data_IF_676662906306
#
_entry.id   IF_676662906306
#
_cell.length_a   1.000
_cell.length_b   1.000
_cell.length_c   1.000
_cell.angle_alpha   90.00
_cell.angle_beta   90.00
_cell.angle_gamma   90.00
#
_symmetry.space_group_name_H-M   'P 1'
#
loop_
_entity.id
_entity.type
_entity.pdbx_description
1 polymer ?
#
# COMPACT_ATOMS: atom_id res chain seq x y z
N UNK A 1 44.84 -17.87 -9.84
CA UNK A 1 44.31 -17.01 -9.92
C UNK A 1 43.17 -17.15 -11.54
N UNK A 2 42.85 -17.93 -11.85
CA UNK A 2 42.09 -18.23 -13.41
C UNK A 2 40.99 -19.33 -13.14
N UNK A 3 40.82 -20.36 -12.49
CA UNK A 3 39.78 -21.24 -12.31
C UNK A 3 38.54 -20.76 -11.93
N UNK A 4 39.40 -20.37 -10.71
CA UNK A 4 37.74 -19.31 -9.78
C UNK A 4 37.23 -18.34 -10.75
N UNK A 5 37.49 -18.05 -11.59
CA UNK A 5 37.03 -16.73 -12.41
C UNK A 5 36.23 -17.36 -13.57
N UNK A 6 36.31 -18.81 -13.84
CA UNK A 6 35.70 -19.40 -15.26
C UNK A 6 34.14 -19.79 -14.21
N UNK A 7 33.77 -20.03 -13.01
CA UNK A 7 33.09 -20.81 -12.51
C UNK A 7 31.69 -19.62 -12.10
N UNK A 8 32.27 -17.96 -12.13
CA UNK A 8 31.61 -17.08 -12.12
C UNK A 8 30.64 -16.64 -13.26
N UNK A 9 31.38 -17.45 -14.46
CA UNK A 9 30.81 -17.04 -16.22
C UNK A 9 29.61 -18.51 -16.31
N UNK A 10 28.69 -18.99 -14.82
CA UNK A 10 27.94 -19.45 -15.23
C UNK A 10 26.21 -18.64 -15.21
N UNK A 11 25.94 -18.38 -16.69
CA UNK A 11 24.57 -18.07 -17.04
C UNK A 11 23.45 -18.95 -16.60
N UNK A 12 23.63 -19.45 -14.78
CA UNK A 12 22.48 -19.97 -14.81
C UNK A 12 21.72 -18.61 -13.62
N UNK A 13 22.54 -17.83 -13.00
CA UNK A 13 21.87 -16.26 -12.59
C UNK A 13 21.09 -15.86 -13.16
N UNK A 14 20.69 -15.61 -14.79
CA UNK A 14 19.80 -14.62 -15.17
C UNK A 14 18.55 -15.46 -15.48
N UNK A 15 18.47 -16.50 -15.86
CA UNK A 15 17.03 -17.36 -16.05
C UNK A 15 16.07 -17.30 -14.57
N UNK A 16 17.23 -17.31 -13.25
CA UNK A 16 16.58 -17.88 -11.68
C UNK A 16 15.90 -15.63 -11.81
N UNK A 17 16.84 -15.40 -11.82
CA UNK A 17 16.52 -13.89 -12.08
C UNK A 17 15.15 -13.49 -12.88
N UNK A 18 15.00 -13.83 -14.07
CA UNK A 18 13.73 -13.55 -14.62
C UNK A 18 12.35 -13.97 -14.14
N UNK A 19 12.69 -15.12 -13.36
CA UNK A 19 11.45 -16.24 -12.63
C UNK A 19 11.12 -15.19 -11.26
N UNK A 20 12.17 -15.22 -10.62
CA UNK A 20 12.04 -14.13 -9.47
C UNK A 20 11.35 -13.08 -9.95
N UNK A 21 11.56 -12.49 -10.65
CA UNK A 21 10.96 -11.11 -11.28
C UNK A 21 8.71 -11.44 -11.56
N UNK A 22 9.33 -12.62 -12.23
CA UNK A 22 7.72 -13.20 -13.06
C UNK A 22 7.14 -13.08 -11.65
N UNK A 23 7.44 -14.05 -10.63
CA UNK A 23 6.72 -14.62 -9.44
C UNK A 23 6.54 -12.85 -8.92
N UNK A 24 7.50 -12.04 -8.79
CA UNK A 24 7.26 -10.95 -8.13
C UNK A 24 6.25 -10.02 -9.10
N UNK A 25 5.59 -9.76 -10.32
CA UNK A 25 5.31 -9.35 -10.78
C UNK A 25 3.24 -10.33 -10.94
N UNK A 26 3.36 -11.41 -10.53
CA UNK A 26 2.08 -12.17 -10.46
C UNK A 26 2.16 -12.09 -8.92
N UNK A 27 2.74 -11.67 -7.98
CA UNK A 27 1.82 -11.33 -6.71
C UNK A 27 1.64 -10.15 -6.34
N UNK A 28 2.33 -9.19 -7.02
CA UNK A 28 1.92 -7.85 -7.36
C UNK A 28 0.54 -8.16 -7.69
N UNK A 29 0.31 -8.17 -8.96
CA UNK A 29 -1.27 -8.29 -10.16
C UNK A 29 -2.05 -8.87 -9.36
N UNK A 30 -2.32 -10.41 -8.65
CA UNK A 30 -3.16 -10.46 -7.52
C UNK A 30 -3.65 -9.68 -6.04
N UNK A 31 -2.22 -8.96 -6.25
CA UNK A 31 -2.81 -7.57 -5.02
C UNK A 31 -3.42 -6.51 -5.39
N UNK A 32 -3.23 -6.12 -6.83
CA UNK A 32 -4.37 -5.40 -7.25
C UNK A 32 -5.95 -5.44 -7.60
N UNK A 33 -6.03 -7.16 -7.16
CA UNK A 33 -7.11 -7.69 -7.90
C UNK A 33 -8.21 -7.65 -6.46
N UNK A 34 -7.53 -7.14 -5.13
CA UNK A 34 -8.51 -6.87 -3.82
C UNK A 34 -9.37 -5.45 -4.21
N UNK A 35 -10.23 -4.82 -4.76
CA UNK A 35 -10.94 -3.89 -4.97
C UNK A 35 -10.95 -3.00 -3.38
N UNK A 36 -10.76 -1.59 -3.90
CA UNK A 36 -10.64 -0.64 -2.81
C UNK A 36 -11.74 -1.01 -1.81
N UNK A 37 -13.06 -1.12 -2.29
CA UNK A 37 -14.18 -1.05 -0.98
C UNK A 37 -14.41 -2.11 -0.66
N UNK A 38 -13.53 -3.53 -0.90
CA UNK A 38 -13.47 -4.83 0.17
C UNK A 38 -12.57 -4.71 1.39
N UNK A 39 -12.46 -3.46 1.22
CA UNK A 39 -10.52 -3.59 1.98
C UNK A 39 -11.27 -2.66 3.33
N UNK A 40 -10.71 -3.45 4.56
CA UNK A 40 -11.32 -2.77 5.92
C UNK A 40 -10.63 -1.18 6.45
N UNK A 41 -9.58 -1.73 6.23
CA UNK A 41 -8.30 -0.78 6.17
C UNK A 41 -7.82 0.07 5.09
N UNK A 42 -7.66 0.96 4.89
CA UNK A 42 -6.86 1.34 3.22
C UNK A 42 -5.87 2.55 3.73
N UNK A 43 -4.43 2.21 3.37
CA UNK A 43 -3.67 3.28 3.01
C UNK A 43 -4.09 4.73 3.30
N UNK A 44 -3.56 5.90 3.25
CA UNK A 44 -3.77 7.40 2.52
C UNK A 44 -3.53 7.37 1.38
N UNK A 45 -3.23 7.09 -0.09
CA UNK A 45 -3.47 6.61 -1.22
C UNK A 45 -4.45 6.13 -1.38
N UNK A 46 -4.67 4.84 -1.29
CA UNK A 46 -6.33 4.24 -1.28
C UNK A 46 -7.56 4.72 -0.70
N UNK A 47 -7.03 5.38 0.78
CA UNK A 47 -8.23 5.94 1.16
C UNK A 47 -8.37 7.97 0.23
N UNK A 48 -7.75 8.03 -0.01
CA UNK A 48 -7.74 9.67 -1.07
C UNK A 48 -8.29 9.20 -2.92
N UNK A 49 -7.88 8.17 -3.26
CA UNK A 49 -8.41 7.43 -4.33
C UNK A 49 -10.16 7.14 -3.94
N UNK A 50 -10.07 6.55 -2.61
CA UNK A 50 -11.50 6.41 -2.40
C UNK A 50 -12.62 7.53 -1.83
N UNK A 51 -11.81 8.22 -1.16
CA UNK A 51 -13.12 9.61 -0.67
C UNK A 51 -12.74 10.77 -1.28
N UNK A 52 -11.87 10.73 -2.22
CA UNK A 52 -11.99 11.76 -3.08
C UNK A 52 -10.70 13.14 -2.34
N UNK A 53 -10.83 12.89 -1.18
CA UNK A 53 -9.92 13.80 -0.07
C UNK A 53 -8.45 14.03 -0.28
N UNK A 54 -7.89 15.06 -0.79
CA UNK A 54 -6.26 14.91 -0.76
C UNK A 54 -5.23 14.26 0.04
N UNK A 55 -4.46 13.62 -0.79
CA UNK A 55 -3.26 12.95 0.23
C UNK A 55 -2.68 14.00 1.63
N UNK A 56 -2.45 15.04 1.67
CA UNK A 56 -2.21 16.26 2.54
C UNK A 56 -3.12 16.52 3.07
N UNK A 57 -4.15 16.37 3.44
CA UNK A 57 -5.81 16.71 3.92
C UNK A 57 -5.93 15.50 4.98
N UNK A 58 -5.41 14.33 4.50
CA UNK A 58 -6.15 12.95 4.95
C UNK A 58 -4.84 12.91 6.48
N UNK A 59 -3.20 13.29 5.94
CA UNK A 59 -2.21 13.37 6.79
C UNK A 59 -2.20 14.30 7.86
N UNK A 60 -2.74 15.78 7.13
CA UNK A 60 -3.07 16.72 8.45
C UNK A 60 -4.31 15.80 9.45
N UNK A 61 -5.19 15.65 8.93
CA UNK A 61 -6.25 14.87 9.89
C UNK A 61 -5.86 13.90 10.56
N UNK A 62 -5.62 13.20 10.21
CA UNK A 62 -4.98 11.97 11.05
C UNK A 62 -3.58 12.14 11.99
N UNK A 63 -2.72 12.86 11.59
CA UNK A 63 -1.81 13.60 12.40
C UNK A 63 -2.80 14.27 13.87
N UNK A 64 -4.03 15.00 13.81
CA UNK A 64 -4.97 15.28 15.08
C UNK A 64 -4.75 14.33 15.81
N UNK A 65 -4.43 14.91 17.03
CA UNK A 65 -4.75 13.97 18.83
C UNK A 65 -6.06 13.79 18.65
N UNK A 66 -6.60 12.10 18.56
CA UNK A 66 -7.74 11.62 18.80
C UNK A 66 -8.60 11.47 17.50
N UNK A 67 -7.90 11.21 16.42
CA UNK A 67 -8.64 11.45 14.78
C UNK A 67 -9.73 10.22 15.22
N UNK A 68 -10.53 10.04 14.74
CA UNK A 68 -11.65 8.93 15.30
C UNK A 68 -11.77 7.96 14.01
N UNK A 69 -10.58 8.24 12.71
CA UNK A 69 -10.76 7.32 11.48
C UNK A 69 -9.51 6.73 11.20
N UNK A 70 -8.04 7.32 11.72
CA UNK A 70 -7.18 6.72 11.41
C UNK A 70 -6.20 5.83 12.91
N UNK A 71 -5.81 4.90 12.33
CA UNK A 71 -4.89 4.13 13.19
C UNK A 71 -3.43 4.38 12.90
N UNK A 72 -2.85 4.39 13.85
CA UNK A 72 -1.33 4.08 13.72
C UNK A 72 -0.67 2.75 14.37
N UNK A 73 -0.30 1.96 13.29
CA UNK A 73 0.41 0.57 12.98
C UNK A 73 1.54 1.19 13.18
N UNK A 74 2.80 1.15 14.33
CA UNK A 74 4.16 1.50 14.16
C UNK A 74 4.35 2.85 13.54
N UNK A 75 5.21 3.04 13.00
CA UNK A 75 4.78 4.24 11.68
C UNK A 75 4.38 4.53 10.68
N UNK A 76 3.51 3.81 10.28
CA UNK A 76 2.21 3.51 9.04
C UNK A 76 0.98 3.78 9.74
N UNK A 77 0.28 5.54 9.19
CA UNK A 77 -0.82 5.71 9.67
C UNK A 77 -2.23 4.66 8.28
N UNK A 78 -3.04 3.79 8.78
CA UNK A 78 -4.03 3.56 8.04
C UNK A 78 -5.40 4.07 8.36
N UNK A 79 -6.22 4.54 7.44
CA UNK A 79 -7.32 4.61 7.51
C UNK A 79 -8.68 3.69 7.46
N UNK A 80 -9.54 3.37 8.75
CA UNK A 80 -10.48 2.45 8.78
C UNK A 80 -11.84 3.18 7.77
N UNK A 81 -11.68 2.26 6.95
CA UNK A 81 -12.99 2.85 6.01
C UNK A 81 -14.18 3.25 6.86
N UNK A 82 -15.21 2.32 7.52
CA UNK A 82 -16.42 2.68 8.59
C UNK A 82 -15.98 3.94 8.82
N UNK A 83 -15.18 4.14 9.40
CA UNK A 83 -14.61 5.48 10.30
C UNK A 83 -14.65 7.08 10.02
N UNK A 84 -14.14 6.65 8.36
CA UNK A 84 -14.28 7.42 7.72
C UNK A 84 -15.15 7.79 6.66
N UNK A 85 -15.96 6.91 6.88
CA UNK A 85 -17.45 7.04 6.33
C UNK A 85 -18.46 8.19 7.11
N UNK A 86 -18.41 7.61 8.12
CA UNK A 86 -19.20 8.53 9.11
C UNK A 86 -18.81 9.52 9.52
N UNK A 87 -17.32 10.05 9.65
CA UNK A 87 -16.55 11.02 9.54
C UNK A 87 -17.04 12.26 8.55
N UNK A 88 -17.00 11.70 7.46
CA UNK A 88 -17.55 12.56 6.03
C UNK A 88 -19.13 12.58 6.47
N UNK A 89 -20.20 11.54 6.25
CA UNK A 89 -21.36 12.03 6.86
C UNK A 89 -21.63 13.19 7.98
N UNK A 90 -20.89 13.18 8.93
CA UNK A 90 -21.10 14.33 10.16
C UNK A 90 -20.59 15.24 9.53
N UNK A 91 -19.74 15.97 8.77
CA UNK A 91 -19.19 17.22 8.22
C UNK A 91 -19.95 17.44 7.10
N UNK A 92 -20.96 16.96 6.47
CA UNK A 92 -21.89 17.53 5.63
C UNK A 92 -22.97 18.20 6.47
N UNK A 93 -23.08 19.49 6.75
CA UNK A 93 -23.71 20.52 7.21
C UNK A 93 -24.39 20.84 6.14
N UNK A 94 -25.97 20.31 6.23
CA UNK A 94 -26.83 20.84 5.55
C UNK A 94 -27.40 22.38 5.57
#
# INVERSE_FOLDING_TARGET
MSILKNLMNSNDDERLIIEIKAYQKKIIGNKEEEPVWEKKWLTIEEAAAYSGIGRTKLRELSNKAGCPFAIWMGNKIHIVRERLDKYIEKQFRI
#
